data_IF_055747942681
#
_entry.id   IF_055747942681
#
_cell.length_a   1.000
_cell.length_b   1.000
_cell.length_c   1.000
_cell.angle_alpha   90.00
_cell.angle_beta   90.00
_cell.angle_gamma   90.00
#
_symmetry.space_group_name_H-M   'P 1'
#
loop_
_entity.id
_entity.type
_entity.pdbx_description
1 polymer ?
#
# COMPACT_ATOMS: atom_id res chain seq x y z
N UNK A 1 -4.69 -11.94 28.37
CA UNK A 1 -5.49 -12.46 27.06
C UNK A 1 -7.26 -12.39 26.98
N UNK A 2 -7.81 -11.23 26.15
CA UNK A 2 -9.23 -11.28 26.48
C UNK A 2 -9.31 -11.82 25.06
N UNK A 3 -10.06 -12.54 24.59
CA UNK A 3 -10.38 -13.17 23.79
C UNK A 3 -11.59 -12.27 23.22
N UNK A 4 -11.59 -11.40 22.20
CA UNK A 4 -13.12 -10.95 21.74
C UNK A 4 -13.91 -12.51 21.45
N UNK A 5 -14.58 -12.43 22.39
CA UNK A 5 -15.65 -13.20 22.31
C UNK A 5 -16.84 -12.73 21.48
N UNK A 6 -17.37 -13.20 20.20
CA UNK A 6 -18.19 -13.05 19.30
C UNK A 6 -17.93 -11.13 18.34
N UNK A 7 -17.42 -11.74 17.84
CA UNK A 7 -16.75 -10.32 16.20
C UNK A 7 -17.12 -11.40 14.99
N UNK A 8 -17.56 -10.66 14.32
CA UNK A 8 -17.14 -11.00 12.64
C UNK A 8 -15.59 -11.46 12.04
N UNK A 9 -15.23 -12.64 11.62
CA UNK A 9 -13.77 -12.48 11.28
C UNK A 9 -13.18 -11.67 10.57
N UNK A 10 -12.08 -11.22 11.28
CA UNK A 10 -11.23 -9.51 10.88
C UNK A 10 -10.67 -9.90 9.72
N UNK A 11 -10.31 -9.32 8.66
CA UNK A 11 -9.69 -9.80 7.31
C UNK A 11 -8.30 -8.99 7.53
N UNK A 12 -7.03 -9.48 7.78
CA UNK A 12 -6.02 -9.31 7.90
C UNK A 12 -5.61 -7.63 6.67
N UNK A 13 -5.61 -6.83 7.11
CA UNK A 13 -4.57 -5.67 5.85
C UNK A 13 -2.95 -5.24 6.20
N UNK A 14 -2.24 -5.54 5.46
CA UNK A 14 -1.24 -5.25 5.03
C UNK A 14 -0.77 -4.28 3.72
N UNK A 15 -0.14 -2.84 4.87
CA UNK A 15 -0.05 -1.71 3.69
C UNK A 15 1.21 -1.71 3.25
N UNK A 16 1.98 -2.18 1.89
CA UNK A 16 2.80 -1.96 1.87
C UNK A 16 3.34 -0.63 0.75
N UNK A 17 4.63 0.54 1.09
CA UNK A 17 5.05 1.75 0.27
C UNK A 17 5.59 2.00 0.71
N UNK A 18 6.10 2.88 -0.78
CA UNK A 18 7.31 4.03 -0.34
C UNK A 18 8.85 2.63 -0.11
N UNK A 19 9.30 2.03 -0.98
CA UNK A 19 9.90 0.98 -0.85
C UNK A 19 11.55 1.49 -1.39
N UNK A 20 11.30 2.37 -1.69
CA UNK A 20 12.41 3.10 -2.30
C UNK A 20 13.75 2.01 -2.88
N UNK A 21 13.78 1.06 -3.20
CA UNK A 21 14.09 -0.18 -3.77
C UNK A 21 15.76 0.25 -4.31
N UNK A 22 15.96 1.26 -4.94
CA UNK A 22 17.20 1.93 -6.03
C UNK A 22 17.41 2.83 -5.08
N UNK A 23 17.51 3.61 -3.94
CA UNK A 23 17.85 3.93 -3.17
C UNK A 23 18.69 3.46 -2.44
N UNK A 24 20.22 4.27 -1.81
CA UNK A 24 21.22 4.31 -1.05
C UNK A 24 21.27 5.39 -0.14
N UNK A 25 21.33 5.27 1.27
CA UNK A 25 21.42 6.17 2.49
C UNK A 25 22.75 5.94 2.55
N UNK A 26 23.89 6.73 2.60
CA UNK A 26 25.22 6.67 3.12
C UNK A 26 25.14 7.21 4.36
N UNK A 27 25.76 6.37 5.44
CA UNK A 27 25.61 6.88 7.18
C UNK A 27 26.74 8.55 6.98
N UNK A 28 27.58 8.35 6.57
CA UNK A 28 28.35 9.75 6.30
C UNK A 28 27.81 10.45 5.57
N UNK A 29 26.15 10.67 4.97
CA UNK A 29 25.98 11.88 4.30
C UNK A 29 24.46 12.23 5.04
N UNK A 30 24.36 11.46 6.10
CA UNK A 30 23.23 12.01 7.30
C UNK A 30 23.65 11.67 8.35
N UNK A 31 25.21 11.97 9.54
CA UNK A 31 25.63 11.88 10.26
C UNK A 31 25.59 10.40 11.27
N UNK A 32 25.34 9.19 10.66
CA UNK A 32 25.44 8.30 10.97
C UNK A 32 24.20 7.86 11.81
N UNK A 33 22.62 8.23 11.38
CA UNK A 33 21.30 8.31 11.61
C UNK A 33 20.95 7.29 10.78
N UNK A 34 21.03 7.24 9.84
CA UNK A 34 20.35 6.14 8.82
C UNK A 34 21.34 5.41 7.94
N UNK A 35 21.51 4.05 7.56
CA UNK A 35 21.63 3.50 6.12
C UNK A 35 20.62 2.30 5.83
N UNK A 36 20.79 2.66 4.75
CA UNK A 36 19.42 2.48 3.56
C UNK A 36 20.51 1.70 2.33
N UNK A 37 20.23 0.46 1.67
CA UNK A 37 20.80 -0.27 0.68
C UNK A 37 19.49 -1.70 0.46
N UNK A 38 19.94 -2.13 -0.92
CA UNK A 38 18.94 -2.89 -1.34
C UNK A 38 18.95 -4.34 -0.20
N UNK A 39 20.52 -4.82 0.52
CA UNK A 39 20.18 -5.57 0.99
C UNK A 39 19.01 -5.42 2.64
N UNK A 40 19.33 -4.25 3.22
CA UNK A 40 18.31 -3.71 4.48
C UNK A 40 16.60 -3.42 4.18
N UNK A 41 16.63 -3.38 2.59
CA UNK A 41 15.53 -3.13 2.09
C UNK A 41 14.83 -4.43 2.19
N UNK A 42 15.45 -5.24 1.50
CA UNK A 42 15.07 -7.13 1.15
C UNK A 42 15.26 -7.53 3.03
N UNK A 43 15.19 -7.18 4.01
CA UNK A 43 15.65 -7.55 5.22
C UNK A 43 14.33 -7.37 5.93
N UNK A 44 13.83 -5.64 6.02
CA UNK A 44 12.91 -5.20 6.39
C UNK A 44 11.41 -5.80 5.91
N UNK A 45 11.62 -6.25 4.55
CA UNK A 45 10.50 -6.50 4.24
C UNK A 45 10.33 -7.81 4.14
N UNK A 46 11.53 -8.86 4.28
CA UNK A 46 10.98 -9.72 5.05
C UNK A 46 10.74 -10.08 6.42
N UNK A 47 11.13 -8.98 7.24
CA UNK A 47 10.95 -9.36 8.60
C UNK A 47 9.41 -8.67 8.83
N UNK A 48 8.89 -7.56 8.00
CA UNK A 48 7.53 -7.42 7.75
C UNK A 48 6.60 -8.07 7.28
N UNK A 49 7.07 -9.09 6.44
CA UNK A 49 5.82 -10.15 6.11
C UNK A 49 5.74 -11.37 7.24
N UNK A 50 7.12 -11.75 7.88
CA UNK A 50 7.35 -12.64 8.63
C UNK A 50 6.43 -11.94 10.03
N UNK A 51 6.49 -10.70 10.83
CA UNK A 51 5.63 -10.46 11.34
C UNK A 51 4.42 -10.60 11.10
N UNK A 52 3.98 -9.86 10.43
CA UNK A 52 2.30 -9.91 9.86
C UNK A 52 2.03 -11.31 10.03
N UNK A 53 2.63 -12.28 9.21
CA UNK A 53 1.87 -13.96 9.45
C UNK A 53 1.53 -14.19 10.83
N UNK A 54 2.83 -13.89 11.93
CA UNK A 54 2.70 -13.94 13.46
C UNK A 54 1.61 -13.36 13.86
N UNK A 55 1.20 -12.39 13.88
CA UNK A 55 0.37 -11.33 14.25
C UNK A 55 -1.26 -11.80 13.62
N UNK A 56 -1.42 -12.11 12.43
CA UNK A 56 -2.35 -12.83 12.14
C UNK A 56 -2.75 -14.15 12.66
N UNK A 57 -1.72 -15.27 13.06
CA UNK A 57 -1.88 -16.81 12.93
C UNK A 57 -2.30 -16.59 14.17
N UNK A 58 -1.17 -16.00 15.16
CA UNK A 58 -0.86 -15.89 16.97
C UNK A 58 -1.86 -15.26 17.37
N UNK A 59 -2.40 -14.41 16.78
CA UNK A 59 -2.44 -12.68 17.84
C UNK A 59 -4.41 -12.35 17.45
N UNK A 60 -4.52 -12.71 15.94
CA UNK A 60 -6.07 -12.46 15.21
C UNK A 60 -6.89 -13.45 15.39
N UNK A 61 -8.14 -13.42 15.39
CA UNK A 61 -9.09 -14.44 15.57
C UNK A 61 -9.59 -14.70 14.10
N UNK A 62 -9.52 -16.18 13.62
CA UNK A 62 -10.18 -16.02 12.26
C UNK A 62 -9.88 -15.14 11.30
N UNK A 63 -8.43 -14.38 11.04
CA UNK A 63 -8.61 -13.85 9.49
C UNK A 63 -8.87 -14.64 8.48
N UNK A 64 -9.35 -14.43 7.34
CA UNK A 64 -9.80 -14.74 6.76
C UNK A 64 -9.03 -13.93 4.95
N UNK A 65 -9.04 -12.96 5.06
CA UNK A 65 -8.12 -12.29 3.84
C UNK A 65 -6.96 -11.16 4.10
N UNK A 66 -6.25 -11.64 3.61
CA UNK A 66 -4.79 -9.98 3.86
C UNK A 66 -4.69 -9.75 2.20
N UNK A 67 -4.86 -8.08 1.99
CA UNK A 67 -4.12 -7.44 0.82
C UNK A 67 -2.86 -7.10 0.94
N UNK A 68 -2.01 -7.27 0.10
CA UNK A 68 -0.83 -7.14 -0.47
C UNK A 68 -0.04 -6.81 -1.64
N UNK A 69 1.01 -5.43 -1.78
CA UNK A 69 1.59 -5.16 -2.75
C UNK A 69 3.04 -4.90 -2.78
N UNK A 70 3.85 -5.39 -3.55
CA UNK A 70 5.40 -5.47 -3.40
C UNK A 70 6.25 -5.82 -4.58
N UNK A 71 7.42 -5.46 -5.25
CA UNK A 71 8.55 -5.48 -6.18
C UNK A 71 8.50 -6.88 -6.67
N UNK A 72 8.94 -7.00 -7.92
CA UNK A 72 8.90 -9.05 -8.62
C UNK A 72 9.48 -10.10 -8.21
N UNK A 73 10.33 -9.82 -7.63
CA UNK A 73 10.94 -11.47 -6.97
C UNK A 73 10.47 -11.20 -5.60
N UNK A 74 10.59 -10.58 -4.69
CA UNK A 74 10.15 -10.24 -3.47
C UNK A 74 8.63 -10.37 -3.02
N UNK A 75 7.94 -9.58 -4.30
CA UNK A 75 6.78 -9.65 -4.10
C UNK A 75 6.05 -11.07 -4.43
N UNK A 76 6.03 -11.32 -5.05
CA UNK A 76 6.33 -13.40 -5.75
C UNK A 76 6.29 -14.03 -4.33
N UNK A 77 7.52 -13.78 -4.07
CA UNK A 77 7.85 -14.94 -2.60
C UNK A 77 6.46 -13.89 -1.45
N UNK A 78 6.59 -12.75 -1.18
CA UNK A 78 5.61 -12.46 -0.34
C UNK A 78 4.83 -12.44 -0.31
N UNK A 79 3.47 -12.93 -1.63
CA UNK A 79 2.36 -12.97 -1.90
C UNK A 79 1.65 -14.75 -1.65
N UNK A 80 3.05 -15.40 -2.27
CA UNK A 80 3.02 -16.78 -2.17
C UNK A 80 3.03 -16.67 -0.72
N UNK A 81 3.93 -16.62 0.38
CA UNK A 81 3.64 -17.02 1.38
C UNK A 81 2.44 -16.25 2.53
N UNK A 82 1.86 -15.40 1.76
CA UNK A 82 0.58 -14.98 2.35
C UNK A 82 -0.27 -15.73 2.22
N UNK A 83 -0.30 -16.18 0.43
CA UNK A 83 -1.57 -17.18 -0.12
C UNK A 83 -1.20 -18.83 0.90
N UNK A 84 -0.32 -18.72 0.60
CA UNK A 84 0.02 -20.09 1.78
C UNK A 84 -0.94 -20.53 3.22
N UNK A 85 -0.01 -19.56 4.20
CA UNK A 85 -0.97 -19.15 5.12
C UNK A 85 -2.67 -18.96 4.93
N UNK A 86 -3.15 -18.06 3.98
CA UNK A 86 -4.39 -17.61 4.38
C UNK A 86 -5.11 -17.90 3.07
N UNK A 87 -4.71 -18.62 2.13
CA UNK A 87 -5.54 -19.46 1.11
C UNK A 87 -6.01 -18.32 -0.19
N UNK A 88 -6.14 -17.30 0.09
CA UNK A 88 -6.37 -15.89 -0.50
C UNK A 88 -5.80 -14.98 -0.39
N UNK A 89 -5.58 -14.29 -1.20
CA UNK A 89 -4.66 -12.76 -1.78
C UNK A 89 -5.40 -12.06 -2.15
N UNK A 90 -6.03 -10.88 -1.62
CA UNK A 90 -6.72 -9.91 -2.78
C UNK A 90 -5.28 -8.57 -2.95
N UNK A 91 -5.10 -7.95 -4.09
CA UNK A 91 -3.89 -6.93 -4.15
C UNK A 91 -4.40 -5.85 -4.96
N UNK A 92 -4.90 -4.91 -4.49
CA UNK A 92 -5.53 -3.80 -5.02
C UNK A 92 -3.86 -2.63 -5.31
N UNK A 93 -4.03 -2.24 -6.09
CA UNK A 93 -2.29 -1.52 -6.77
C UNK A 93 -3.09 -0.23 -6.93
N UNK A 94 -2.07 0.63 -6.69
CA UNK A 94 -1.92 2.13 -7.05
C UNK A 94 -0.67 2.62 -6.79
N UNK A 95 -0.06 3.00 -8.25
CA UNK A 95 1.57 4.38 -8.51
C UNK A 95 1.84 5.18 -8.06
N UNK A 96 2.66 5.78 -7.48
CA UNK A 96 2.75 6.74 -7.32
C UNK A 96 4.28 7.48 -8.28
N UNK A 97 4.43 8.54 -7.45
CA UNK A 97 5.26 9.79 -8.31
C UNK A 97 6.70 9.20 -8.14
N UNK A 98 7.01 8.15 -7.62
CA UNK A 98 8.81 7.73 -7.70
C UNK A 98 8.54 6.79 -9.09
N UNK A 99 7.73 6.11 -9.44
CA UNK A 99 8.25 4.89 -10.71
C UNK A 99 7.90 5.87 -12.08
N UNK A 100 7.58 6.97 -12.34
CA UNK A 100 7.58 7.58 -12.96
C UNK A 100 8.58 7.54 -14.25
N UNK A 101 7.77 7.29 -15.67
CA UNK A 101 9.25 7.54 -16.30
C UNK A 101 9.80 9.39 -17.12
N UNK A 102 8.80 9.95 -16.44
CA UNK A 102 9.06 11.48 -17.17
C UNK A 102 9.40 12.45 -15.75
N UNK A 103 10.17 13.24 -15.85
CA UNK A 103 10.10 13.90 -15.00
C UNK A 103 9.10 15.38 -14.32
N UNK A 104 8.09 15.26 -15.80
CA UNK A 104 6.75 16.18 -15.43
C UNK A 104 5.56 15.55 -15.27
N UNK A 105 5.15 15.74 -14.58
CA UNK A 105 3.49 14.72 -14.50
C UNK A 105 2.47 15.07 -15.46
N UNK A 106 2.21 13.72 -15.67
CA UNK A 106 1.25 13.55 -17.40
C UNK A 106 -0.45 13.14 -16.51
N UNK A 107 -0.75 14.00 -16.41
CA UNK A 107 -2.38 13.35 -16.34
C UNK A 107 -3.19 12.28 -17.21
N UNK A 108 -2.66 12.67 -18.13
CA UNK A 108 -3.14 11.46 -19.83
C UNK A 108 -1.96 9.94 -19.41
N UNK A 109 -2.58 9.23 -19.33
CA UNK A 109 -1.84 8.19 -19.79
C UNK A 109 -0.74 8.05 -18.47
N UNK A 110 -1.43 8.22 -17.49
CA UNK A 110 0.09 8.30 -16.51
C UNK A 110 0.27 6.67 -16.12
N UNK A 111 -0.48 5.92 -15.74
CA UNK A 111 -0.36 4.27 -16.12
C UNK A 111 0.10 3.97 -16.78
N UNK A 112 0.54 4.38 -18.44
CA UNK A 112 1.12 3.57 -19.47
C UNK A 112 2.66 4.19 -19.39
N UNK A 113 3.59 5.13 -18.48
CA UNK A 113 4.26 5.76 -18.35
C UNK A 113 5.01 5.79 -16.42
N UNK A 114 4.17 4.75 -16.47
CA UNK A 114 4.50 4.31 -14.77
C UNK A 114 5.50 2.98 -14.57
N UNK A 115 6.58 2.95 -14.35
CA UNK A 115 6.79 1.42 -13.68
C UNK A 115 6.60 0.65 -12.78
N UNK A 116 5.79 1.62 -11.56
CA UNK A 116 4.84 0.95 -10.91
C UNK A 116 4.05 0.10 -11.11
N UNK A 117 3.07 0.68 -12.13
CA UNK A 117 1.78 -0.07 -13.10
C UNK A 117 2.67 -0.95 -13.88
N UNK A 118 4.28 -0.85 -14.41
CA UNK A 118 4.36 -1.87 -15.29
C UNK A 118 4.51 -3.23 -14.78
N UNK A 119 5.36 -3.26 -13.58
CA UNK A 119 5.74 -4.01 -12.34
C UNK A 119 3.73 -4.53 -11.96
N UNK A 120 2.99 -4.02 -11.67
CA UNK A 120 2.02 -4.77 -10.82
C UNK A 120 1.00 -5.44 -12.34
N UNK A 121 1.75 -4.98 -13.09
CA UNK A 121 0.54 -5.72 -14.42
C UNK A 121 1.30 -6.79 -14.91
N UNK A 122 2.83 -6.82 -14.13
CA UNK A 122 3.65 -7.68 -14.50
C UNK A 122 3.25 -8.99 -13.98
N UNK A 123 3.36 -8.42 -12.62
CA UNK A 123 2.76 -9.54 -11.32
C UNK A 123 0.91 -10.02 -11.86
N UNK A 124 0.12 -9.64 -12.06
CA UNK A 124 -1.19 -9.89 -11.88
C UNK A 124 -0.97 -10.99 -13.32
N UNK A 125 -0.27 -10.65 -14.63
CA UNK A 125 0.07 -11.53 -15.76
C UNK A 125 0.71 -13.08 -15.16
N UNK A 126 1.82 -12.83 -14.20
CA UNK A 126 2.23 -13.64 -13.29
C UNK A 126 1.52 -14.74 -12.93
N UNK A 127 0.71 -13.98 -12.07
CA UNK A 127 -0.42 -14.97 -11.20
C UNK A 127 -1.43 -15.80 -12.35
N UNK A 128 -1.74 -14.94 -13.21
CA UNK A 128 -2.84 -15.33 -14.18
C UNK A 128 -2.41 -17.02 -15.17
N UNK A 129 -0.77 -16.44 -15.54
CA UNK A 129 -0.19 -17.42 -16.19
C UNK A 129 -0.21 -18.80 -15.48
N UNK A 130 0.25 -18.52 -14.20
CA UNK A 130 0.33 -19.97 -13.42
C UNK A 130 -1.20 -20.22 -13.16
N UNK A 131 -2.10 -19.63 -13.38
CA UNK A 131 -3.37 -19.81 -13.12
C UNK A 131 -3.38 -20.15 -11.11
N UNK A 132 -2.80 -19.40 -10.57
CA UNK A 132 -3.44 -19.77 -9.14
C UNK A 132 -4.28 -18.91 -8.86
N UNK A 133 -5.40 -19.46 -8.23
CA UNK A 133 -7.04 -18.48 -8.20
C UNK A 133 -6.68 -18.39 -6.99
N UNK A 134 -5.74 -18.22 -5.92
CA UNK A 134 -5.11 -17.73 -4.65
C UNK A 134 -4.78 -16.14 -4.56
N UNK A 135 -4.74 -16.18 -5.92
CA UNK A 135 -4.20 -14.33 -6.00
C UNK A 135 -5.32 -13.61 -6.76
N UNK A 136 -5.59 -12.93 -6.43
CA UNK A 136 -6.69 -11.60 -7.55
C UNK A 136 -5.69 -10.11 -7.12
N UNK A 137 -5.24 -9.76 -8.51
CA UNK A 137 -4.72 -8.17 -8.49
C UNK A 137 -6.24 -7.67 -9.06
N UNK A 138 -6.32 -6.10 -8.68
CA UNK A 138 -6.60 -5.26 -9.45
C UNK A 138 -5.56 -3.61 -9.60
N UNK A 139 -5.54 -3.84 -10.94
CA UNK A 139 -4.44 -3.34 -11.47
C UNK A 139 -5.01 -2.01 -12.11
N UNK A 140 -5.45 -0.80 -11.41
CA UNK A 140 -6.27 0.22 -11.93
C UNK A 140 -5.45 0.88 -13.24
N UNK A 141 -6.03 1.35 -14.15
CA UNK A 141 -5.28 2.42 -15.31
C UNK A 141 -5.13 3.65 -14.88
N UNK A 142 -6.17 4.32 -13.90
CA UNK A 142 -6.58 5.20 -13.02
C UNK A 142 -5.29 5.58 -12.24
N UNK A 143 -5.44 6.57 -10.81
CA UNK A 143 -4.76 6.56 -10.01
C UNK A 143 -5.12 5.89 -8.98
N UNK A 144 -6.29 5.36 -8.83
CA UNK A 144 -6.78 5.09 -7.24
C UNK A 144 -7.73 3.75 -8.04
N UNK A 145 -7.39 2.62 -6.72
CA UNK A 145 -8.16 1.92 -6.41
C UNK A 145 -9.51 1.55 -5.54
N UNK A 146 -10.52 1.56 -5.87
CA UNK A 146 -11.47 1.35 -5.25
C UNK A 146 -12.13 -0.07 -5.00
N UNK A 147 -12.19 -0.15 -3.61
CA UNK A 147 -12.50 -2.05 -3.47
C UNK A 147 -13.17 -1.89 -2.31
N UNK A 148 -14.22 -2.91 -2.10
CA UNK A 148 -14.71 -2.85 -0.62
C UNK A 148 -14.69 -4.52 0.19
N UNK A 149 -13.90 -4.26 1.36
CA UNK A 149 -14.18 -5.55 2.35
C UNK A 149 -15.13 -5.49 3.37
N UNK A 150 -16.26 -6.57 3.43
CA UNK A 150 -17.27 -6.23 3.41
C UNK A 150 -18.28 -5.66 3.06
N UNK A 151 -18.84 -4.91 3.91
CA UNK A 151 -19.60 -3.49 3.51
C UNK A 151 -18.99 -2.69 4.37
N UNK A 152 -17.52 -2.14 4.40
CA UNK A 152 -16.67 -1.11 3.92
C UNK A 152 -15.99 -0.77 2.72
N UNK A 153 -15.97 0.29 2.46
CA UNK A 153 -15.71 0.74 1.13
C UNK A 153 -14.34 1.75 1.70
N UNK A 154 -13.15 0.68 0.41
CA UNK A 154 -11.75 1.37 0.58
C UNK A 154 -11.33 2.12 -0.68
N UNK A 155 -10.76 3.22 -0.82
CA UNK A 155 -9.60 4.03 -1.82
C UNK A 155 -8.15 4.20 -1.38
N UNK A 156 -7.64 3.02 -1.79
CA UNK A 156 -6.32 3.37 -2.46
C UNK A 156 -5.59 4.57 -3.68
N UNK A 157 -4.95 5.28 -2.75
CA UNK A 157 -4.14 5.98 -3.55
C UNK A 157 -2.82 6.30 -3.30
N UNK A 158 -1.80 6.36 -4.12
CA UNK A 158 -0.29 7.12 -3.55
C UNK A 158 -0.36 8.27 -2.47
N UNK A 159 -1.56 9.62 -2.87
CA UNK A 159 -1.14 10.41 -2.02
C UNK A 159 -0.80 11.67 -2.54
N UNK A 160 -0.23 11.60 -3.44
CA UNK A 160 1.06 12.74 -4.29
C UNK A 160 -0.04 13.63 -5.13
N UNK A 161 -1.34 13.28 -5.16
CA UNK A 161 -2.24 14.50 -6.12
C UNK A 161 -3.45 14.55 -5.08
N UNK A 162 -3.67 14.37 -3.95
CA UNK A 162 -4.12 15.10 -3.12
C UNK A 162 -4.19 16.76 -2.65
N UNK A 163 -3.02 17.09 -3.42
CA UNK A 163 -2.99 18.87 -3.92
C UNK A 163 -2.27 19.49 -2.63
N UNK A 164 -1.79 18.35 -1.91
CA UNK A 164 -0.80 18.91 -0.66
C UNK A 164 0.60 19.22 -0.99
N UNK A 165 0.99 20.45 -1.08
CA UNK A 165 2.05 20.44 -0.89
C UNK A 165 2.82 20.91 0.54
N UNK A 166 3.99 19.92 1.00
CA UNK A 166 4.23 19.54 1.68
C UNK A 166 4.42 21.13 2.60
N UNK A 167 4.27 20.71 4.28
CA UNK A 167 4.44 21.35 5.79
C UNK A 167 5.09 20.63 6.40
N UNK A 168 6.24 21.52 6.73
CA UNK A 168 7.29 20.62 7.79
C UNK A 168 6.59 20.31 9.04
N UNK A 169 6.95 18.86 9.23
CA UNK A 169 6.69 17.94 10.41
C UNK A 169 5.08 17.76 10.32
N UNK A 170 4.72 16.68 11.68
CA UNK A 170 3.37 15.72 11.66
C UNK A 170 2.23 16.89 11.36
N UNK A 171 2.23 17.94 12.58
CA UNK A 171 1.02 19.20 12.52
C UNK A 171 1.13 19.60 10.56
N UNK A 172 2.32 20.06 10.21
CA UNK A 172 1.96 20.57 8.92
C UNK A 172 1.22 19.99 7.60
N UNK A 173 1.16 18.70 7.90
CA UNK A 173 0.46 17.84 6.66
C UNK A 173 -1.11 17.45 7.08
N UNK A 174 -1.48 17.35 8.48
CA UNK A 174 -2.51 17.19 8.88
C UNK A 174 -4.08 17.66 8.24
N UNK A 175 -3.78 19.47 7.94
CA UNK A 175 -4.16 20.21 7.36
C UNK A 175 -4.69 19.66 6.00
N UNK A 176 -3.57 19.99 5.12
CA UNK A 176 -3.67 19.54 3.91
C UNK A 176 -4.52 17.67 3.37
N UNK A 177 -3.66 17.20 4.28
CA UNK A 177 -3.94 15.16 4.10
C UNK A 177 -5.85 15.95 4.42
N UNK A 178 -6.15 16.20 5.47
CA UNK A 178 -7.62 16.14 5.62
C UNK A 178 -8.45 16.70 4.53
N UNK A 179 -7.77 17.85 3.97
CA UNK A 179 -8.80 18.57 2.96
C UNK A 179 -8.78 17.81 1.94
N UNK A 180 -7.44 16.83 1.25
CA UNK A 180 -7.59 16.15 0.11
C UNK A 180 -8.54 15.08 0.01
N UNK A 181 -8.37 14.57 1.31
CA UNK A 181 -9.25 13.46 1.58
C UNK A 181 -10.64 14.06 1.72
N UNK A 182 -10.88 14.81 1.93
CA UNK A 182 -12.47 15.12 2.01
C UNK A 182 -12.95 15.74 0.74
N UNK A 183 -12.28 16.37 -0.60
CA UNK A 183 -12.41 16.76 -1.84
C UNK A 183 -12.70 14.89 -2.57
N UNK A 184 -10.97 14.55 -2.36
CA UNK A 184 -11.77 12.75 -3.06
C UNK A 184 -12.93 11.68 -2.89
N UNK A 185 -13.19 11.62 -1.31
CA UNK A 185 -14.55 11.79 -0.91
C UNK A 185 -16.01 12.06 -1.55
N UNK A 186 -16.09 13.09 -1.88
CA UNK A 186 -16.78 13.74 -2.14
C UNK A 186 -16.66 13.10 -3.67
N UNK A 187 -15.58 13.68 -4.56
CA UNK A 187 -15.65 13.39 -5.93
C UNK A 187 -16.09 12.06 -5.89
N UNK A 188 -15.43 10.73 -5.18
CA UNK A 188 -16.28 9.45 -5.19
C UNK A 188 -17.49 9.64 -5.07
N UNK A 189 -18.30 10.14 -4.60
CA UNK A 189 -19.64 10.15 -3.97
C UNK A 189 -20.49 10.59 -5.16
N UNK A 190 -20.15 11.71 -5.98
CA UNK A 190 -20.95 12.22 -7.08
C UNK A 190 -20.87 10.58 -8.17
N UNK A 191 -19.79 9.70 -8.18
CA UNK A 191 -20.00 8.67 -8.84
C UNK A 191 -20.95 7.36 -8.24
N UNK A 192 -21.44 8.04 -7.20
CA UNK A 192 -22.06 6.45 -6.81
C UNK A 192 -21.10 5.49 -5.88
N UNK A 193 -19.94 5.92 -5.49
CA UNK A 193 -18.92 5.19 -5.23
C UNK A 193 -18.17 5.80 -3.61
N UNK A 194 -19.62 6.17 -2.69
CA UNK A 194 -18.85 6.25 -1.16
C UNK A 194 -17.46 5.60 -0.46
N UNK A 195 -16.69 6.07 0.17
CA UNK A 195 -15.43 6.20 0.65
C UNK A 195 -15.31 6.10 1.72
N UNK A 196 -15.87 4.91 2.53
CA UNK A 196 -14.96 5.12 4.20
C UNK A 196 -13.73 5.39 4.59
N UNK A 197 -12.89 4.64 3.82
CA UNK A 197 -11.68 4.83 3.94
C UNK A 197 -10.82 5.39 2.99
N UNK A 198 -9.78 5.99 3.30
CA UNK A 198 -8.87 6.60 2.15
C UNK A 198 -7.52 5.99 2.43
N UNK A 199 -6.82 4.91 2.35
CA UNK A 199 -5.53 4.82 2.08
C UNK A 199 -4.62 5.21 1.32
N UNK A 200 -3.42 5.75 1.69
CA UNK A 200 -2.44 6.17 1.30
C UNK A 200 -0.87 6.07 1.86
N UNK A 201 -0.09 6.28 0.75
CA UNK A 201 2.04 6.91 1.29
C UNK A 201 2.22 8.07 0.77
N UNK A 202 3.17 7.88 0.32
CA UNK A 202 3.61 9.24 0.01
C UNK A 202 4.46 10.21 1.10
N UNK A 203 3.71 10.29 2.29
CA UNK A 203 4.50 11.19 3.36
C UNK A 203 5.58 10.40 4.07
N UNK A 204 5.84 9.25 3.94
CA UNK A 204 6.89 8.07 4.89
C UNK A 204 6.35 8.58 6.33
N UNK A 205 5.46 9.13 6.71
CA UNK A 205 5.03 8.66 8.17
C UNK A 205 3.71 7.88 8.35
N UNK A 206 3.35 7.00 9.49
CA UNK A 206 2.45 6.78 9.55
C UNK A 206 1.49 7.48 10.23
N UNK A 207 0.19 7.71 9.73
CA UNK A 207 -0.85 8.59 10.42
C UNK A 207 -2.58 7.66 10.23
N UNK A 208 -2.84 7.75 11.38
CA UNK A 208 -4.54 6.78 11.71
C UNK A 208 -5.04 7.95 12.34
N UNK A 209 -6.61 8.31 11.18
CA UNK A 209 -7.56 9.26 11.81
C UNK A 209 -8.84 8.55 11.13
N UNK A 210 -9.92 9.01 11.56
CA UNK A 210 -10.98 8.33 11.03
C UNK A 210 -11.52 8.51 9.63
N UNK A 211 -11.49 7.62 8.89
CA UNK A 211 -11.39 7.63 7.52
C UNK A 211 -10.32 7.92 7.05
N UNK A 212 -9.07 7.55 7.23
CA UNK A 212 -7.75 8.04 6.66
C UNK A 212 -6.51 7.51 7.50
N UNK A 213 -5.61 6.62 6.32
CA UNK A 213 -4.98 5.57 7.06
C UNK A 213 -3.72 6.23 5.56
N UNK A 214 -2.16 7.13 6.85
CA UNK A 214 -1.37 7.21 5.87
C UNK A 214 -0.47 5.68 6.31
N UNK A 215 0.12 5.15 5.34
CA UNK A 215 1.34 4.58 5.64
C UNK A 215 2.98 5.27 5.70
N UNK A 216 3.84 4.70 6.70
CA UNK A 216 4.82 4.92 6.83
C UNK A 216 5.91 4.00 5.89
N UNK A 217 6.81 4.57 5.27
CA UNK A 217 7.93 4.00 4.48
C UNK A 217 9.08 3.06 5.43
N UNK A 218 8.76 2.04 4.25
CA UNK A 218 10.38 1.11 4.97
C UNK A 218 11.35 1.53 4.64
N UNK A 219 11.66 2.62 4.38
CA UNK A 219 13.29 3.26 4.01
C UNK A 219 13.51 3.94 5.67
N UNK A 220 12.30 3.88 6.27
CA UNK A 220 12.88 5.05 7.81
C UNK A 220 12.59 6.54 7.74
#
# INVERSE_FOLDING_TARGET
KASPAHGAPGVPTLFLSDFHWGEVVNPDEVNNLNKFDRAIAKARLKSTIESTIDLCTNHMVNPKYPGIVVAFDHLTWAIDSLADVFGKVFVPCAFGNHGRMFKQYRHKQAAATSFDWMLYTMLEKHYINAKDSRVQFQVPFGFDAYYKVYNVSYLLTHGDRLGVKGGSGVVGMLGPIARGVSKVKVEYATHKKPVDYVIMGHWHQYLSLKGIIVNGSLKG
#
